data_IF_221554611177
#
_entry.id   IF_221554611177
#
_cell.length_a   1.000
_cell.length_b   1.000
_cell.length_c   1.000
_cell.angle_alpha   90.00
_cell.angle_beta   90.00
_cell.angle_gamma   90.00
#
_symmetry.space_group_name_H-M   'P 1'
#
loop_
_entity.id
_entity.type
_entity.pdbx_description
1 polymer ?
#
# COMPACT_ATOMS: atom_id res chain seq x y z
N UNK A 1 -20.81 -50.42 63.62
CA UNK A 1 -20.40 -48.73 64.16
C UNK A 1 -20.03 -48.25 62.87
N UNK A 2 -20.76 -47.25 62.14
CA UNK A 2 -20.09 -46.92 60.69
C UNK A 2 -19.00 -46.16 60.78
N UNK A 3 -18.04 -45.50 60.02
CA UNK A 3 -17.34 -44.82 59.40
C UNK A 3 -17.34 -45.16 57.62
N UNK A 4 -17.52 -44.11 56.75
CA UNK A 4 -17.51 -44.00 55.74
C UNK A 4 -15.86 -43.05 54.86
N UNK A 5 -15.48 -43.88 54.28
CA UNK A 5 -14.64 -43.34 53.64
C UNK A 5 -14.74 -42.86 52.09
N UNK A 6 -14.82 -41.51 52.07
CA UNK A 6 -15.25 -41.17 50.65
C UNK A 6 -13.81 -40.94 50.04
N UNK A 7 -13.66 -41.56 49.23
CA UNK A 7 -12.95 -41.58 47.92
C UNK A 7 -13.27 -40.44 47.00
N UNK A 8 -11.90 -39.52 47.36
CA UNK A 8 -12.07 -37.70 46.89
C UNK A 8 -11.97 -38.51 45.46
N UNK A 9 -12.71 -37.67 44.23
CA UNK A 9 -12.09 -37.68 42.84
C UNK A 9 -11.03 -36.45 42.76
N UNK A 10 -9.99 -36.83 42.67
CA UNK A 10 -9.28 -36.22 41.90
C UNK A 10 -9.20 -36.39 40.23
N UNK A 11 -10.27 -35.11 40.09
CA UNK A 11 -10.27 -34.46 38.75
C UNK A 11 -8.43 -34.69 38.51
N UNK A 12 -8.20 -35.29 37.66
CA UNK A 12 -6.58 -34.91 36.58
C UNK A 12 -6.87 -33.41 36.21
N UNK A 13 -6.27 -32.29 36.72
CA UNK A 13 -6.31 -31.09 35.65
C UNK A 13 -5.47 -31.75 34.64
N UNK A 14 -6.08 -31.96 33.52
CA UNK A 14 -5.46 -31.66 32.18
C UNK A 14 -5.28 -30.44 32.01
N UNK A 15 -4.05 -29.85 32.09
CA UNK A 15 -3.43 -28.99 31.38
C UNK A 15 -3.99 -28.85 29.90
N UNK A 16 -5.01 -27.72 29.87
CA UNK A 16 -5.55 -27.49 28.69
C UNK A 16 -4.43 -26.82 27.87
N UNK A 17 -3.78 -27.44 27.36
CA UNK A 17 -2.89 -26.41 26.68
C UNK A 17 -2.98 -25.49 25.70
N UNK A 18 -2.99 -23.82 26.30
CA UNK A 18 -3.15 -22.50 25.47
C UNK A 18 -3.17 -22.78 24.13
N UNK A 19 -4.22 -23.34 23.45
CA UNK A 19 -4.10 -23.56 22.43
C UNK A 19 -3.57 -21.89 21.45
N UNK A 20 -2.43 -21.98 20.92
CA UNK A 20 -1.29 -20.94 20.49
C UNK A 20 -2.38 -20.42 19.33
N UNK A 21 -2.28 -19.35 19.85
CA UNK A 21 -3.97 -18.06 19.15
C UNK A 21 -3.09 -18.29 17.44
N UNK A 22 -4.09 -19.42 16.84
CA UNK A 22 -4.09 -18.97 15.58
C UNK A 22 -3.90 -17.75 15.18
N UNK A 23 -2.76 -17.63 14.57
CA UNK A 23 -2.35 -16.32 13.70
C UNK A 23 -3.72 -15.53 13.47
N UNK A 24 -3.78 -14.42 14.69
CA UNK A 24 -5.40 -13.57 14.07
C UNK A 24 -4.48 -12.62 13.17
N UNK A 25 -4.95 -13.22 11.62
CA UNK A 25 -4.39 -12.50 10.25
C UNK A 25 -5.56 -11.42 10.57
N UNK A 26 -4.99 -10.71 10.96
CA UNK A 26 -6.08 -8.90 11.24
C UNK A 26 -5.68 -8.32 9.76
N UNK A 27 -6.35 -8.14 8.88
CA UNK A 27 -7.12 -7.45 7.72
C UNK A 27 -6.08 -6.50 7.76
N UNK A 28 -5.23 -6.54 6.48
CA UNK A 28 -3.97 -5.06 6.12
C UNK A 28 -4.73 -3.89 6.90
N UNK A 29 -3.91 -3.46 7.66
CA UNK A 29 -4.36 -2.41 7.79
C UNK A 29 -3.73 -1.54 6.89
N UNK A 30 -5.23 -0.25 5.89
CA UNK A 30 -4.24 0.48 4.96
C UNK A 30 -3.59 2.13 5.50
N UNK A 31 -3.21 2.35 4.87
CA UNK A 31 -1.94 4.06 5.08
C UNK A 31 -2.78 4.64 4.10
N UNK A 32 -3.19 5.28 4.50
CA UNK A 32 -2.92 6.93 3.53
C UNK A 32 -2.18 8.20 3.89
N UNK A 33 -1.71 8.48 2.29
CA UNK A 33 -0.77 9.42 2.84
C UNK A 33 -0.90 10.53 1.72
N UNK A 34 -0.96 11.78 1.47
CA UNK A 34 -1.55 12.78 0.51
C UNK A 34 0.55 13.16 0.43
N UNK A 35 0.59 13.52 -0.70
CA UNK A 35 1.93 13.63 -1.68
C UNK A 35 0.96 15.76 -2.58
N UNK A 36 1.94 16.62 -1.95
CA UNK A 36 1.06 17.98 -2.98
C UNK A 36 2.47 18.17 -3.80
N UNK A 37 2.27 18.32 -4.87
CA UNK A 37 3.14 18.97 -6.21
C UNK A 37 4.27 17.62 -6.27
N UNK A 38 3.92 17.00 -6.98
CA UNK A 38 4.73 15.41 -7.36
C UNK A 38 5.60 15.65 -7.96
N UNK A 39 5.84 16.99 -8.79
CA UNK A 39 7.11 16.89 -8.84
C UNK A 39 8.38 17.24 -8.09
N UNK A 40 9.52 16.78 -8.69
CA UNK A 40 10.99 17.05 -8.08
C UNK A 40 11.36 15.91 -6.91
N UNK A 41 11.20 16.23 -5.91
CA UNK A 41 12.03 15.70 -4.19
C UNK A 41 10.36 14.90 -3.91
N UNK A 42 9.40 15.25 -4.10
CA UNK A 42 8.16 14.13 -3.83
C UNK A 42 8.05 12.87 -3.84
N UNK A 43 8.48 12.80 -5.63
CA UNK A 43 8.50 11.27 -5.81
C UNK A 43 9.74 10.73 -4.93
N UNK A 44 10.86 11.59 -4.67
CA UNK A 44 11.76 10.53 -4.27
C UNK A 44 11.20 9.91 -2.34
N UNK A 45 10.47 11.57 -1.78
CA UNK A 45 9.59 11.31 -0.69
C UNK A 45 8.62 10.01 -0.58
N UNK A 46 7.95 10.16 -1.57
CA UNK A 46 6.76 8.92 -2.02
C UNK A 46 7.36 7.62 -2.04
N UNK A 47 8.58 7.21 -2.48
CA UNK A 47 9.04 6.27 -2.77
C UNK A 47 9.69 5.64 -1.02
N UNK A 48 10.28 6.51 -0.16
CA UNK A 48 10.86 6.32 0.82
C UNK A 48 9.61 6.43 1.56
N UNK A 49 8.27 6.67 1.69
CA UNK A 49 7.15 5.99 2.04
C UNK A 49 6.75 4.95 1.55
N UNK A 50 6.61 4.66 0.66
CA UNK A 50 6.22 2.98 0.07
C UNK A 50 7.09 2.30 1.00
N UNK A 51 8.97 2.70 0.50
CA UNK A 51 10.10 1.37 1.31
C UNK A 51 9.98 1.41 2.78
N UNK A 52 9.30 1.98 3.65
CA UNK A 52 9.64 2.07 4.83
C UNK A 52 8.32 2.27 5.87
N UNK A 53 7.28 2.93 5.37
CA UNK A 53 5.97 3.03 6.26
C UNK A 53 4.81 1.64 5.59
N UNK A 54 4.92 1.70 3.65
CA UNK A 54 4.18 1.19 3.22
C UNK A 54 4.57 -0.61 2.61
N UNK A 55 5.67 -1.02 3.31
CA UNK A 55 6.38 -1.91 1.93
C UNK A 55 5.81 -3.28 1.77
N UNK A 56 4.59 -3.30 0.71
CA UNK A 56 3.50 -4.50 0.52
C UNK A 56 4.28 -5.66 -0.46
N UNK A 57 4.20 -6.69 -0.22
CA UNK A 57 4.96 -7.77 -0.94
C UNK A 57 4.64 -7.38 -2.33
N UNK A 58 3.68 -6.73 -2.81
CA UNK A 58 3.35 -6.50 -3.98
C UNK A 58 2.44 -5.19 -4.67
N UNK A 59 2.04 -4.69 -5.95
CA UNK A 59 1.79 -3.39 -6.23
C UNK A 59 0.15 -3.86 -5.93
N UNK A 60 -0.19 -4.62 -6.14
CA UNK A 60 -1.50 -5.07 -5.47
C UNK A 60 -2.24 -4.46 -4.03
N UNK A 61 -0.97 -4.31 -2.88
CA UNK A 61 -1.31 -3.41 -1.65
C UNK A 61 -1.31 -2.27 -2.14
N UNK A 62 -0.94 -1.82 -3.20
CA UNK A 62 -0.46 -0.02 -3.49
C UNK A 62 -2.15 0.21 -4.22
N UNK A 63 -3.14 1.42 -3.92
CA UNK A 63 -3.93 2.67 -4.93
C UNK A 63 -3.00 4.26 -4.85
N UNK A 64 -3.77 4.27 -6.27
CA UNK A 64 -3.48 6.16 -5.71
C UNK A 64 -5.18 6.60 -6.72
N UNK A 65 -4.83 7.55 -6.05
CA UNK A 65 -5.96 8.81 -6.27
C UNK A 65 -5.23 10.10 -6.20
N UNK A 66 -5.45 10.50 -7.87
CA UNK A 66 -5.12 11.94 -7.60
C UNK A 66 -6.52 13.04 -7.37
N UNK A 67 -6.39 14.56 -6.24
CA UNK A 67 -7.22 14.63 -5.57
C UNK A 67 -7.39 15.97 -6.54
N UNK A 68 -7.61 17.05 -7.02
CA UNK A 68 -7.86 18.29 -7.10
C UNK A 68 -8.89 19.43 -6.56
N UNK A 69 -7.80 19.90 -5.43
CA UNK A 69 -9.10 21.07 -4.63
C UNK A 69 -9.53 21.95 -4.84
N UNK A 70 -9.99 22.19 -6.41
CA UNK A 70 -10.52 23.07 -6.95
C UNK A 70 -9.96 23.48 -8.62
N UNK A 71 -10.79 24.36 -8.81
CA UNK A 71 -10.51 25.03 -10.48
C UNK A 71 -9.04 26.11 -10.17
N UNK A 72 -8.39 25.56 -11.07
CA UNK A 72 -6.70 26.07 -10.81
C UNK A 72 -6.14 25.87 -9.59
N UNK A 73 -6.47 24.46 -8.75
CA UNK A 73 -5.28 24.64 -7.86
C UNK A 73 -4.81 22.96 -8.04
N UNK A 74 -3.85 22.64 -7.42
CA UNK A 74 -2.54 22.01 -7.34
C UNK A 74 -2.71 20.76 -6.95
N UNK A 75 -3.19 19.54 -7.77
CA UNK A 75 -3.39 17.66 -7.47
C UNK A 75 -2.36 17.43 -6.36
N UNK A 76 -3.35 16.96 -5.12
CA UNK A 76 -2.53 16.11 -4.19
C UNK A 76 -3.03 14.51 -4.70
N UNK A 77 -1.88 13.87 -4.41
CA UNK A 77 -1.61 12.56 -4.67
C UNK A 77 -1.77 11.87 -3.39
N UNK A 78 -3.07 11.32 -3.21
CA UNK A 78 -3.12 10.02 -2.48
C UNK A 78 -2.70 8.79 -2.47
N UNK A 79 -2.03 8.26 -1.80
CA UNK A 79 -1.56 6.35 -1.72
C UNK A 79 -1.88 6.10 -1.00
N UNK A 80 -2.67 5.13 -1.06
CA UNK A 80 -3.18 3.87 -0.12
C UNK A 80 -2.40 2.91 -0.20
N UNK A 81 -1.65 2.43 0.89
CA UNK A 81 -0.93 1.14 1.25
C UNK A 81 -1.57 0.13 2.21
N UNK A 82 -1.13 -1.09 1.88
CA UNK A 82 -1.79 -2.37 2.80
C UNK A 82 0.00 -2.27 3.54
N UNK A 83 -0.23 -2.44 4.87
CA UNK A 83 0.89 -3.02 6.01
C UNK A 83 1.08 -4.21 6.15
N UNK A 84 1.50 -5.26 5.41
CA UNK A 84 1.62 -6.74 5.26
C UNK A 84 2.95 -6.22 5.95
N UNK A 85 3.57 -7.33 7.01
CA UNK A 85 5.01 -7.30 7.27
C UNK A 85 6.08 -8.38 6.32
N UNK A 86 6.43 -7.43 5.25
CA UNK A 86 6.40 -8.28 4.07
C UNK A 86 8.39 -8.20 4.25
N UNK A 87 8.85 -9.54 3.30
CA UNK A 87 10.24 -8.94 3.48
C UNK A 87 10.82 -7.33 2.25
N UNK A 88 11.57 -6.98 2.73
CA UNK A 88 11.44 -5.53 1.76
C UNK A 88 11.68 -5.53 0.71
N UNK A 89 11.15 -4.77 0.23
CA UNK A 89 10.75 -4.62 -1.34
C UNK A 89 10.74 -3.19 -1.81
N UNK A 90 11.76 -2.88 -2.93
CA UNK A 90 11.98 -1.69 -3.24
C UNK A 90 10.74 -1.57 -4.33
N UNK A 91 10.95 -0.30 -3.82
CA UNK A 91 9.73 0.80 -5.04
C UNK A 91 10.77 1.64 -5.26
N UNK A 92 10.34 2.26 -6.76
CA UNK A 92 10.60 3.76 -7.50
C UNK A 92 9.54 3.80 -7.96
N UNK A 93 9.59 5.61 -8.08
CA UNK A 93 8.39 5.95 -8.55
C UNK A 93 8.83 7.52 -9.61
N UNK A 94 8.19 7.25 -10.44
CA UNK A 94 8.88 8.05 -11.73
C UNK A 94 7.59 8.91 -12.23
N UNK A 95 7.60 10.52 -12.33
CA UNK A 95 6.62 11.11 -13.18
C UNK A 95 7.08 12.08 -14.68
N UNK A 96 6.45 10.83 -15.39
CA UNK A 96 6.43 11.38 -17.15
C UNK A 96 5.68 12.30 -17.36
N UNK A 97 6.48 13.56 -17.44
CA UNK A 97 5.52 14.07 -18.93
C UNK A 97 5.01 13.78 -19.98
N UNK A 98 3.90 13.78 -20.42
CA UNK A 98 2.95 13.41 -21.43
C UNK A 98 2.98 14.63 -22.39
N UNK A 99 2.46 14.10 -23.91
CA UNK A 99 1.87 15.27 -24.50
C UNK A 99 -0.19 15.10 -23.82
N UNK A 100 -0.67 16.34 -23.98
CA UNK A 100 -2.34 16.56 -23.67
C UNK A 100 -2.95 15.36 -24.56
N UNK A 101 -3.67 14.87 -23.24
CA UNK A 101 -4.45 13.39 -24.24
C UNK A 101 -3.38 12.40 -24.83
N UNK A 102 -2.07 12.00 -24.41
CA UNK A 102 -1.31 11.35 -25.07
C UNK A 102 -1.04 9.74 -23.83
N UNK A 103 -1.96 9.79 -22.72
CA UNK A 103 -2.10 8.79 -21.78
C UNK A 103 -1.81 7.83 -21.69
N UNK A 104 -2.73 7.28 -22.95
CA UNK A 104 -3.38 6.34 -23.09
C UNK A 104 -1.54 5.44 -24.21
N UNK A 105 -1.58 6.61 -25.12
CA UNK A 105 -0.15 5.74 -25.70
C UNK A 105 0.65 5.76 -24.91
N UNK A 106 1.29 6.80 -24.19
CA UNK A 106 2.23 6.68 -23.16
C UNK A 106 2.54 5.22 -22.30
N UNK A 107 0.98 4.95 -21.94
CA UNK A 107 0.71 3.97 -21.00
C UNK A 107 1.18 2.34 -21.74
N UNK A 108 1.54 1.91 -22.79
CA UNK A 108 1.29 1.35 -23.85
C UNK A 108 2.70 0.07 -23.42
N UNK A 109 3.94 0.57 -23.27
CA UNK A 109 4.82 0.05 -22.84
C UNK A 109 5.04 -0.02 -21.35
N UNK A 110 4.13 0.52 -20.74
CA UNK A 110 4.21 0.34 -19.20
C UNK A 110 3.06 -0.97 -19.00
N UNK A 111 1.81 -0.93 -19.55
CA UNK A 111 0.84 -1.73 -19.42
C UNK A 111 0.84 -3.32 -19.15
N UNK A 112 2.53 -3.52 -19.83
CA UNK A 112 3.03 -5.25 -20.12
C UNK A 112 3.67 -5.92 -18.80
N UNK A 113 4.25 -4.70 -17.97
CA UNK A 113 4.87 -4.83 -17.28
C UNK A 113 4.55 -4.85 -15.58
N UNK A 114 4.40 -6.22 -14.99
CA UNK A 114 3.87 -7.03 -14.08
C UNK A 114 4.53 -5.46 -12.60
N UNK A 115 5.72 -5.76 -13.13
CA UNK A 115 6.38 -4.90 -12.02
C UNK A 115 6.00 -3.30 -11.96
N UNK A 116 4.91 -3.02 -12.85
CA UNK A 116 4.57 -1.45 -13.13
C UNK A 116 3.02 -1.59 -12.79
N UNK A 117 2.91 0.03 -12.07
CA UNK A 117 1.41 0.48 -11.84
C UNK A 117 1.61 2.01 -12.30
N UNK A 118 0.53 2.32 -13.06
CA UNK A 118 0.55 3.83 -13.81
C UNK A 118 -0.93 4.61 -13.40
N UNK A 119 -0.33 5.55 -13.24
CA UNK A 119 -1.45 6.45 -13.06
C UNK A 119 -1.71 8.12 -13.65
N UNK A 120 -3.11 8.73 -14.35
CA UNK A 120 -2.63 9.63 -14.70
C UNK A 120 -2.33 10.85 -13.85
N UNK A 121 -1.94 11.66 -14.40
CA UNK A 121 -1.63 13.09 -13.68
C UNK A 121 -1.64 14.19 -14.31
N UNK A 122 -2.40 15.38 -14.33
CA UNK A 122 -2.96 16.62 -14.35
C UNK A 122 -2.32 17.54 -13.78
N UNK A 123 -1.01 18.37 -14.69
CA UNK A 123 -0.29 20.00 -14.26
C UNK A 123 -1.34 21.13 -14.05
N UNK A 124 -2.56 21.30 -14.09
CA UNK A 124 -3.69 21.81 -13.61
C UNK A 124 -3.43 23.53 -14.29
N UNK A 125 -2.74 23.42 -15.05
CA UNK A 125 -2.46 24.94 -15.99
C UNK A 125 -3.00 24.74 -17.22
N UNK A 126 -3.90 25.52 -17.73
CA UNK A 126 -4.36 25.74 -18.93
C UNK A 126 -3.79 25.65 -19.92
N UNK A 127 -3.49 24.58 -20.63
CA UNK A 127 -2.33 24.17 -21.83
C UNK A 127 -1.13 23.54 -22.14
N UNK A 128 -0.99 22.81 -20.74
CA UNK A 128 0.42 21.98 -20.49
C UNK A 128 0.34 21.18 -19.77
N UNK A 129 0.62 20.10 -20.98
CA UNK A 129 0.78 18.62 -20.48
C UNK A 129 0.30 17.89 -19.54
N UNK A 130 -0.25 16.29 -20.18
CA UNK A 130 -0.39 15.34 -18.88
C UNK A 130 0.82 15.00 -18.25
N UNK A 131 0.57 14.28 -17.41
CA UNK A 131 1.91 13.41 -16.17
C UNK A 131 1.53 11.68 -16.93
N UNK A 132 1.91 10.90 -16.66
CA UNK A 132 2.06 9.90 -15.84
C UNK A 132 2.77 9.21 -15.34
N UNK A 133 2.23 9.19 -13.93
CA UNK A 133 2.95 8.64 -12.36
C UNK A 133 2.99 7.12 -13.07
N UNK A 134 4.28 6.48 -12.56
CA UNK A 134 4.93 5.23 -12.41
C UNK A 134 5.30 4.61 -11.23
N UNK A 135 5.01 3.90 -10.35
CA UNK A 135 5.40 3.15 -9.60
C UNK A 135 5.90 1.49 -10.20
N UNK A 136 6.87 1.54 -9.71
CA UNK A 136 7.86 0.41 -10.16
C UNK A 136 7.88 -0.43 -8.95
N UNK A 137 8.26 -1.24 -8.74
CA UNK A 137 8.84 -2.83 -7.97
C UNK A 137 10.28 -3.18 -8.37
N UNK A 138 11.04 -2.95 -7.60
CA UNK A 138 12.43 -3.14 -7.99
C UNK A 138 12.52 -4.80 -8.14
N UNK A 139 13.44 -5.35 -8.67
CA UNK A 139 13.73 -6.78 -8.90
C UNK A 139 14.71 -7.57 -7.67
#
# INVERSE_FOLDING_TARGET
MLFRSVVVLTLGLGSVAPVLAQDVVFPPKWEERAFEDVEGPQTQKMADYLNQECAPRDLSGIQMFAIQGGHNQRFNLHIYCRKDKAPKVHYSVELRRIGKGQFNQAAVPVLGDKSAKIGPFYFGNSGEQDGMLILRKDK
#
